data_IF_176930528780
#
_entry.id   IF_176930528780
#
_cell.length_a   1.000
_cell.length_b   1.000
_cell.length_c   1.000
_cell.angle_alpha   90.00
_cell.angle_beta   90.00
_cell.angle_gamma   90.00
#
_symmetry.space_group_name_H-M   'P 1'
#
loop_
_entity.id
_entity.type
_entity.pdbx_description
1 polymer ?
2 polymer ?
3 polymer ?
4 non-polymer ?
5 non-polymer ?
6 water ?
#
# COMPACT_ATOMS: atom_id res chain seq x y z
N UNK A 7 -2.61 18.14 8.23
CA UNK A 7 -3.79 18.43 9.01
C UNK A 7 -5.01 17.73 8.42
N UNK A 8 -4.96 17.64 7.10
CA UNK A 8 -6.01 17.02 6.33
C UNK A 8 -5.74 15.61 5.86
N UNK A 9 -4.75 14.95 6.45
CA UNK A 9 -4.39 13.62 5.94
C UNK A 9 -5.60 12.71 6.05
N UNK A 10 -5.72 11.75 5.15
CA UNK A 10 -6.70 10.72 5.30
C UNK A 10 -8.15 11.09 5.10
N UNK A 11 -8.39 12.31 4.63
CA UNK A 11 -9.71 12.80 4.30
C UNK A 11 -9.78 12.99 2.77
N UNK A 12 -10.55 12.16 2.07
CA UNK A 12 -10.49 12.16 0.62
C UNK A 12 -11.34 13.27 0.02
N UNK A 13 -10.77 14.02 -0.89
CA UNK A 13 -11.56 15.10 -1.55
C UNK A 13 -12.89 14.64 -2.11
N UNK A 14 -12.96 13.43 -2.72
CA UNK A 14 -14.22 13.03 -3.32
C UNK A 14 -15.15 12.24 -2.44
N UNK A 15 -14.70 12.02 -1.19
CA UNK A 15 -15.52 11.26 -0.24
C UNK A 15 -15.67 12.05 1.04
N UNK A 16 -14.77 11.91 2.00
CA UNK A 16 -15.03 12.55 3.30
C UNK A 16 -15.20 14.06 3.17
N UNK A 17 -14.38 14.72 2.34
CA UNK A 17 -14.59 16.16 2.16
C UNK A 17 -15.50 16.32 0.79
N UNK A 18 -16.70 15.77 0.98
CA UNK A 18 -18.02 16.04 0.46
C UNK A 18 -19.13 15.27 1.16
N UNK A 19 -18.74 14.57 2.26
CA UNK A 19 -19.62 13.68 3.00
C UNK A 19 -20.29 12.70 2.06
N UNK A 20 -19.51 12.12 1.15
CA UNK A 20 -19.91 10.97 0.35
C UNK A 20 -19.19 9.70 0.86
N UNK A 21 -19.92 8.60 0.90
CA UNK A 21 -19.34 7.29 1.27
C UNK A 21 -19.05 6.47 0.04
N UNK A 22 -17.93 5.75 0.09
CA UNK A 22 -17.63 4.82 -1.02
C UNK A 22 -18.43 3.54 -0.86
N UNK A 23 -18.37 2.68 -1.85
CA UNK A 23 -19.27 1.54 -1.89
C UNK A 23 -19.05 0.48 -0.84
N UNK A 24 -17.86 0.41 -0.24
CA UNK A 24 -17.67 -0.69 0.72
C UNK A 24 -17.09 -0.24 2.05
N UNK A 25 -16.93 1.06 2.30
CA UNK A 25 -16.36 1.45 3.60
C UNK A 25 -17.23 1.04 4.76
N UNK A 26 -18.54 0.92 4.52
CA UNK A 26 -19.39 0.47 5.62
C UNK A 26 -19.03 -0.92 6.10
N UNK A 27 -18.57 -1.79 5.19
CA UNK A 27 -18.09 -3.14 5.59
C UNK A 27 -16.98 -3.05 6.63
N UNK A 28 -16.08 -2.04 6.44
CA UNK A 28 -15.02 -1.84 7.41
C UNK A 28 -15.62 -1.40 8.75
N UNK A 29 -16.50 -0.39 8.68
CA UNK A 29 -17.09 0.10 9.92
C UNK A 29 -17.81 -0.99 10.68
N UNK A 30 -18.53 -1.84 9.98
CA UNK A 30 -19.26 -2.93 10.65
C UNK A 30 -18.37 -3.93 11.33
N UNK A 31 -17.08 -4.03 10.92
CA UNK A 31 -16.15 -4.96 11.51
C UNK A 31 -15.49 -4.39 12.77
N UNK A 32 -15.66 -3.09 13.02
CA UNK A 32 -14.99 -2.46 14.17
C UNK A 32 -15.93 -2.47 15.36
N UNK A 33 -16.17 -3.76 15.82
CA UNK A 33 -17.36 -3.96 16.67
C UNK A 33 -17.00 -3.66 18.08
N UNK A 34 -15.77 -4.03 18.43
CA UNK A 34 -15.47 -4.16 19.83
C UNK A 34 -14.04 -4.28 20.15
N UNK B 1 -4.49 -7.73 -7.34
CA UNK B 1 -5.50 -8.07 -6.33
C UNK B 1 -6.35 -9.20 -6.90
N UNK B 2 -6.43 -10.28 -6.17
CA UNK B 2 -7.33 -11.41 -6.52
C UNK B 2 -8.64 -11.27 -5.76
N UNK B 3 -9.74 -11.47 -6.47
CA UNK B 3 -11.09 -11.52 -5.93
C UNK B 3 -11.50 -10.17 -5.32
N UNK B 4 -10.97 -9.08 -5.88
CA UNK B 4 -11.34 -7.70 -5.57
C UNK B 4 -12.34 -7.16 -6.55
N UNK B 5 -12.40 -5.83 -6.57
CA UNK B 5 -13.29 -5.15 -7.49
C UNK B 5 -12.66 -3.85 -7.94
N UNK B 6 -13.21 -3.22 -8.96
CA UNK B 6 -12.71 -1.95 -9.42
C UNK B 6 -12.87 -0.89 -8.35
N UNK B 7 -11.81 -0.12 -8.15
CA UNK B 7 -11.90 1.07 -7.31
C UNK B 7 -12.81 2.12 -7.93
N UNK B 8 -13.43 2.93 -7.08
CA UNK B 8 -14.12 4.12 -7.50
C UNK B 8 -13.13 5.24 -7.78
N UNK B 9 -13.49 6.21 -8.61
CA UNK B 9 -12.60 7.34 -8.81
C UNK B 9 -12.37 8.07 -7.51
N UNK B 10 -11.12 8.36 -7.22
CA UNK B 10 -10.71 9.04 -6.02
C UNK B 10 -10.83 8.28 -4.73
N UNK B 11 -11.04 6.97 -4.80
CA UNK B 11 -11.24 6.16 -3.60
C UNK B 11 -9.98 5.97 -2.78
N UNK B 12 -8.83 5.96 -3.45
CA UNK B 12 -7.53 5.74 -2.83
C UNK B 12 -6.56 6.79 -3.37
N UNK B 13 -6.74 8.07 -2.98
CA UNK B 13 -5.96 9.14 -3.64
C UNK B 13 -4.51 9.20 -3.18
N UNK B 14 -4.17 8.39 -2.19
CA UNK B 14 -2.79 8.18 -1.74
C UNK B 14 -2.10 7.04 -2.49
N UNK B 15 -2.81 6.33 -3.38
CA UNK B 15 -2.17 5.24 -4.11
C UNK B 15 -1.07 5.74 -5.04
N UNK B 16 0.07 5.07 -5.03
CA UNK B 16 1.18 5.41 -5.89
C UNK B 16 1.57 4.16 -6.66
N UNK B 17 1.87 4.36 -7.93
CA UNK B 17 2.47 3.31 -8.74
C UNK B 17 3.96 3.55 -8.85
N UNK B 18 4.73 2.59 -8.70
CA UNK B 18 6.16 2.58 -8.97
C UNK B 18 6.37 2.04 -10.35
N UNK B 19 7.06 2.81 -11.03
CA UNK B 19 7.12 2.48 -12.48
C UNK B 19 8.58 2.37 -12.89
N UNK B 20 8.96 1.24 -13.48
CA UNK B 20 10.30 1.08 -14.02
C UNK B 20 10.40 1.90 -15.33
N UNK B 21 11.45 2.70 -15.44
CA UNK B 21 11.64 3.56 -16.61
C UNK B 21 11.91 2.78 -17.90
N UNK B 22 12.81 1.81 -17.81
CA UNK B 22 13.18 1.07 -19.02
C UNK B 22 13.55 -0.36 -18.59
N UNK B 23 12.87 -1.41 -19.01
CA UNK B 23 11.61 -1.31 -19.78
C UNK B 23 10.47 -0.71 -18.92
N UNK B 24 9.64 0.09 -19.55
CA UNK B 24 8.48 0.73 -18.90
C UNK B 24 7.58 -0.34 -18.32
N UNK B 25 7.53 -0.50 -16.99
CA UNK B 25 6.67 -1.52 -16.43
C UNK B 25 6.28 -1.24 -14.96
N UNK B 26 5.21 -1.87 -14.52
CA UNK B 26 4.75 -1.72 -13.16
C UNK B 26 5.71 -2.46 -12.25
N UNK B 27 6.30 -1.81 -11.25
CA UNK B 27 7.14 -2.57 -10.32
C UNK B 27 6.42 -2.95 -9.04
N UNK B 28 5.69 -2.01 -8.51
CA UNK B 28 5.03 -2.25 -7.23
C UNK B 28 4.09 -1.08 -6.94
N UNK B 29 3.38 -1.24 -5.83
CA UNK B 29 2.64 -0.14 -5.26
C UNK B 29 3.46 0.59 -4.19
N UNK B 30 2.82 1.67 -3.71
CA UNK B 30 3.36 2.61 -2.75
C UNK B 30 2.23 3.54 -2.30
N UNK B 31 2.56 4.44 -1.38
CA UNK B 31 1.55 5.34 -0.88
C UNK B 31 2.11 6.74 -0.62
N UNK B 32 1.27 7.76 -0.78
CA UNK B 32 1.65 9.13 -0.55
C UNK B 32 1.42 9.52 0.90
N UNK B 33 2.43 9.92 1.62
CA UNK B 33 2.25 10.28 3.04
C UNK B 33 2.48 11.77 3.28
N UNK B 34 2.99 12.49 2.29
CA UNK B 34 3.01 13.96 2.30
C UNK B 34 3.34 14.42 0.89
N UNK B 35 3.54 15.75 0.72
CA UNK B 35 3.73 16.25 -0.63
C UNK B 35 5.07 15.83 -1.19
N UNK B 36 6.00 15.33 -0.43
CA UNK B 36 7.32 14.94 -0.87
C UNK B 36 7.72 13.52 -0.49
N UNK B 37 6.95 12.77 0.23
CA UNK B 37 7.34 11.45 0.76
C UNK B 37 6.34 10.36 0.35
N UNK B 38 6.91 9.26 -0.15
CA UNK B 38 6.22 8.07 -0.57
C UNK B 38 6.76 6.88 0.21
N UNK B 39 5.86 6.04 0.69
CA UNK B 39 6.13 4.88 1.50
C UNK B 39 5.92 3.62 0.64
N UNK B 40 6.85 2.67 0.76
CA UNK B 40 6.70 1.41 0.04
C UNK B 40 7.35 0.28 0.87
N UNK B 41 7.42 -0.92 0.27
CA UNK B 41 8.11 -2.05 0.86
C UNK B 41 9.55 -2.04 0.38
N UNK B 42 10.47 -2.32 1.28
CA UNK B 42 11.88 -2.42 0.93
C UNK B 42 12.11 -3.45 -0.18
N UNK B 43 11.39 -4.58 -0.15
CA UNK B 43 11.66 -5.61 -1.16
C UNK B 43 11.33 -5.12 -2.57
N UNK B 44 10.55 -4.04 -2.78
CA UNK B 44 10.29 -3.48 -4.05
C UNK B 44 11.53 -2.80 -4.62
N UNK B 45 12.46 -2.45 -3.77
CA UNK B 45 13.63 -1.69 -4.18
C UNK B 45 14.90 -2.51 -4.01
N UNK B 46 14.96 -3.39 -3.03
CA UNK B 46 16.17 -4.15 -2.73
C UNK B 46 15.83 -5.60 -2.44
N UNK B 47 16.27 -6.50 -3.28
CA UNK B 47 16.02 -7.92 -3.03
C UNK B 47 17.10 -8.69 -3.77
N UNK B 48 18.24 -8.80 -3.12
CA UNK B 48 19.38 -9.53 -3.74
C UNK B 48 19.10 -10.92 -4.25
N UNK B 49 18.26 -11.77 -3.68
CA UNK B 49 18.09 -13.11 -4.29
C UNK B 49 17.57 -13.04 -5.71
N UNK B 50 16.96 -11.93 -6.09
CA UNK B 50 16.57 -11.74 -7.49
C UNK B 50 17.34 -10.69 -8.25
N UNK B 51 18.50 -10.31 -7.76
CA UNK B 51 19.35 -9.27 -8.35
C UNK B 51 18.60 -7.96 -8.56
N UNK B 52 17.78 -7.64 -7.57
CA UNK B 52 17.03 -6.38 -7.57
C UNK B 52 17.72 -5.42 -6.63
N UNK B 53 18.13 -4.28 -7.16
CA UNK B 53 18.73 -3.21 -6.39
C UNK B 53 18.59 -1.91 -7.18
N UNK B 54 17.46 -1.26 -6.96
CA UNK B 54 17.21 -0.07 -7.75
C UNK B 54 17.79 1.17 -7.11
N UNK B 55 18.20 2.07 -8.00
CA UNK B 55 18.69 3.36 -7.45
C UNK B 55 17.67 4.38 -7.91
N UNK B 56 17.79 5.60 -7.45
CA UNK B 56 16.79 6.62 -7.67
C UNK B 56 16.42 6.83 -9.13
N UNK B 57 17.45 6.74 -9.98
CA UNK B 57 17.22 7.15 -11.37
C UNK B 57 16.65 6.04 -12.22
N UNK B 58 16.45 4.87 -11.61
CA UNK B 58 15.88 3.75 -12.34
C UNK B 58 14.35 3.80 -12.39
N UNK B 59 13.77 4.68 -11.57
CA UNK B 59 12.35 4.62 -11.28
C UNK B 59 11.62 5.95 -11.37
N UNK B 60 10.31 5.85 -11.53
CA UNK B 60 9.43 6.99 -11.41
C UNK B 60 8.23 6.61 -10.54
N UNK B 61 7.59 7.60 -9.98
CA UNK B 61 6.37 7.32 -9.26
C UNK B 61 5.22 8.05 -9.99
N UNK B 62 4.10 7.34 -10.09
CA UNK B 62 2.92 7.90 -10.75
C UNK B 62 1.79 7.98 -9.73
N UNK B 63 1.28 9.18 -9.56
CA UNK B 63 0.34 9.50 -8.48
C UNK B 63 -0.96 9.97 -9.11
N UNK B 64 -2.10 9.61 -8.51
CA UNK B 64 -3.38 10.04 -9.00
C UNK B 64 -4.02 9.13 -10.03
N UNK B 65 -3.43 7.94 -10.18
CA UNK B 65 -3.91 7.07 -11.26
C UNK B 65 -5.13 6.25 -10.88
N UNK B 66 -5.76 5.83 -11.97
CA UNK B 66 -6.87 4.92 -11.93
C UNK B 66 -6.67 3.79 -12.93
N UNK B 67 -6.58 4.16 -14.22
CA UNK B 67 -6.17 3.19 -15.22
C UNK B 67 -4.77 2.67 -14.98
N UNK B 68 -4.54 1.37 -15.21
CA UNK B 68 -3.20 0.76 -15.06
C UNK B 68 -2.26 1.28 -16.14
N UNK B 69 -2.71 1.19 -17.39
CA UNK B 69 -1.74 1.37 -18.49
C UNK B 69 -1.81 2.74 -19.13
N UNK B 70 -2.93 3.44 -19.01
CA UNK B 70 -3.11 4.76 -19.60
C UNK B 70 -2.17 5.85 -19.08
N UNK B 71 -1.72 6.75 -19.95
CA UNK B 71 -1.24 8.02 -19.42
C UNK B 71 -2.43 8.95 -19.15
N UNK B 72 -2.79 9.16 -17.88
CA UNK B 72 -4.02 9.90 -17.53
C UNK B 72 -3.79 11.39 -17.48
N UNK B 73 -3.78 11.86 -18.74
CA UNK B 73 -3.53 13.27 -18.94
C UNK B 73 -4.37 14.21 -18.07
N UNK B 74 -3.79 15.22 -17.43
CA UNK B 74 -4.48 16.18 -16.62
C UNK B 74 -5.05 15.59 -15.33
N UNK B 75 -4.67 14.40 -14.96
CA UNK B 75 -5.10 13.79 -13.70
C UNK B 75 -3.89 13.27 -12.94
N UNK B 76 -3.15 12.36 -13.57
CA UNK B 76 -1.99 11.78 -12.87
C UNK B 76 -0.85 12.78 -12.89
N UNK B 77 0.05 12.58 -11.95
CA UNK B 77 1.28 13.26 -11.87
C UNK B 77 2.42 12.29 -11.77
N UNK B 78 3.48 12.63 -12.47
CA UNK B 78 4.67 11.73 -12.51
C UNK B 78 5.86 12.43 -11.88
N UNK B 79 6.44 11.82 -10.86
CA UNK B 79 7.47 12.43 -10.03
C UNK B 79 8.75 11.61 -10.09
N UNK B 80 9.85 12.34 -10.03
CA UNK B 80 11.18 11.73 -10.00
C UNK B 80 11.61 11.60 -8.56
N UNK B 81 12.47 10.64 -8.31
CA UNK B 81 13.00 10.39 -6.97
C UNK B 81 14.30 11.15 -6.70
N UNK B 82 14.34 11.81 -5.55
CA UNK B 82 15.55 12.43 -5.02
C UNK B 82 16.39 11.40 -4.29
N UNK B 83 15.79 10.54 -3.46
CA UNK B 83 16.58 9.63 -2.62
C UNK B 83 15.66 8.55 -2.08
N UNK B 84 16.18 7.35 -2.03
CA UNK B 84 15.61 6.18 -1.41
C UNK B 84 16.26 5.91 -0.05
N UNK B 85 15.44 5.54 0.92
CA UNK B 85 15.86 5.17 2.28
C UNK B 85 15.25 3.82 2.62
N UNK B 86 16.09 2.82 2.80
CA UNK B 86 15.62 1.51 3.23
C UNK B 86 15.91 1.29 4.71
N UNK B 87 14.96 0.67 5.44
CA UNK B 87 15.21 0.37 6.85
C UNK B 87 16.56 -0.36 7.02
N UNK B 88 17.43 0.11 7.93
CA UNK B 88 18.76 -0.47 8.03
C UNK B 88 18.81 -1.90 8.48
N UNK B 89 17.86 -2.46 9.11
CA UNK B 89 17.55 -3.76 9.68
C UNK B 89 16.48 -4.54 8.89
N UNK B 90 16.17 -4.11 7.65
CA UNK B 90 15.40 -4.90 6.69
C UNK B 90 16.06 -6.24 6.49
N UNK B 91 15.32 -7.30 6.78
CA UNK B 91 15.86 -8.67 6.77
C UNK B 91 15.47 -9.40 5.52
N UNK B 92 16.12 -9.11 4.41
CA UNK B 92 15.88 -9.74 3.10
C UNK B 92 16.45 -11.15 3.11
N UNK B 93 17.36 -11.49 3.98
CA UNK B 93 17.93 -12.83 3.92
C UNK B 93 16.97 -13.92 4.41
N UNK B 94 16.13 -13.58 5.42
CA UNK B 94 15.30 -14.58 6.09
C UNK B 94 13.82 -14.41 5.79
N UNK B 95 13.16 -13.43 6.38
CA UNK B 95 11.70 -13.37 6.36
C UNK B 95 11.10 -12.04 5.96
N UNK B 96 11.89 -11.13 5.44
CA UNK B 96 11.44 -9.78 5.06
C UNK B 96 11.02 -8.99 6.29
N UNK B 97 11.55 -9.29 7.46
CA UNK B 97 11.30 -8.44 8.62
C UNK B 97 11.68 -7.00 8.33
N UNK B 98 10.88 -6.06 8.83
CA UNK B 98 11.07 -4.64 8.63
C UNK B 98 11.07 -4.27 7.14
N UNK B 99 10.08 -4.74 6.42
CA UNK B 99 9.95 -4.56 4.97
C UNK B 99 9.36 -3.17 4.68
N UNK B 100 10.21 -2.17 4.74
CA UNK B 100 9.74 -0.78 4.64
C UNK B 100 10.84 0.11 4.07
N UNK B 101 10.41 1.06 3.23
CA UNK B 101 11.29 2.00 2.59
C UNK B 101 10.54 3.30 2.32
N UNK B 102 11.30 4.38 2.29
CA UNK B 102 10.80 5.70 2.01
C UNK B 102 11.50 6.26 0.76
N UNK B 103 10.77 7.01 -0.05
CA UNK B 103 11.26 7.67 -1.20
C UNK B 103 10.89 9.15 -1.12
N UNK B 104 11.92 10.01 -1.17
CA UNK B 104 11.75 11.44 -1.22
C UNK B 104 11.69 11.91 -2.67
N UNK B 105 10.66 12.65 -3.05
CA UNK B 105 10.48 13.14 -4.39
C UNK B 105 11.36 14.37 -4.61
N UNK B 106 11.74 14.55 -5.89
CA UNK B 106 12.51 15.72 -6.22
C UNK B 106 11.78 17.06 -6.02
N UNK B 107 10.48 17.06 -6.30
CA UNK B 107 9.68 18.26 -6.14
C UNK B 107 8.38 17.87 -5.48
N UNK B 108 7.76 18.83 -4.82
CA UNK B 108 6.50 18.46 -4.16
C UNK B 108 5.43 18.26 -5.20
N UNK B 109 4.55 17.31 -4.91
CA UNK B 109 3.41 17.07 -5.79
C UNK B 109 2.24 17.92 -5.26
N UNK B 110 1.51 18.54 -6.18
CA UNK B 110 0.31 19.26 -5.86
C UNK B 110 -0.86 18.32 -5.55
N UNK B 111 -1.53 18.57 -4.43
CA UNK B 111 -2.73 17.74 -4.15
C UNK B 111 -3.88 18.12 -5.06
N UNK B 112 -4.83 17.23 -5.24
CA UNK B 112 -5.99 17.46 -6.09
C UNK B 112 -7.11 16.54 -5.64
N UNK B 113 -8.19 16.48 -6.41
CA UNK B 113 -9.25 15.53 -6.10
C UNK B 113 -8.74 14.10 -6.12
N UNK B 114 -7.65 13.85 -6.83
CA UNK B 114 -7.16 12.50 -7.13
C UNK B 114 -5.85 12.19 -6.40
N UNK B 115 -5.26 13.18 -5.74
CA UNK B 115 -3.95 13.08 -5.11
C UNK B 115 -4.00 13.67 -3.72
N UNK B 116 -3.86 12.85 -2.69
CA UNK B 116 -4.05 13.31 -1.34
C UNK B 116 -3.37 12.34 -0.38
N UNK B 117 -2.68 12.79 0.64
CA UNK B 117 -1.98 11.82 1.50
C UNK B 117 -2.83 11.07 2.51
N UNK B 118 -2.38 9.88 2.87
CA UNK B 118 -2.95 9.06 3.91
C UNK B 118 -2.32 9.39 5.28
N UNK B 119 -3.03 9.17 6.38
CA UNK B 119 -2.43 9.35 7.69
C UNK B 119 -1.61 8.15 8.13
N UNK B 120 -0.64 8.40 8.98
CA UNK B 120 0.09 7.33 9.64
C UNK B 120 -0.40 7.16 11.07
N UNK B 121 -0.54 5.94 11.54
CA UNK B 121 -1.04 5.72 12.89
C UNK B 121 -0.10 6.17 13.99
N UNK B 122 -0.68 6.57 15.10
CA UNK B 122 0.04 6.66 16.38
C UNK B 122 -0.29 5.43 17.23
N UNK B 123 0.27 5.40 18.43
CA UNK B 123 0.21 4.18 19.25
C UNK B 123 -1.25 3.85 19.54
N UNK B 124 -2.06 4.89 19.80
CA UNK B 124 -3.43 4.61 20.15
C UNK B 124 -4.22 4.15 18.94
N UNK B 125 -3.90 4.70 17.78
CA UNK B 125 -4.57 4.25 16.56
C UNK B 125 -4.35 2.75 16.39
N UNK B 126 -3.10 2.37 16.54
CA UNK B 126 -2.80 0.95 16.38
C UNK B 126 -3.47 0.07 17.43
N UNK B 127 -3.46 0.55 18.65
CA UNK B 127 -4.12 -0.28 19.66
C UNK B 127 -5.61 -0.38 19.37
N UNK B 128 -6.24 0.70 18.95
CA UNK B 128 -7.69 0.61 18.74
C UNK B 128 -8.04 -0.24 17.52
N UNK B 129 -7.28 -0.22 16.46
CA UNK B 129 -7.75 -0.78 15.19
C UNK B 129 -7.09 -2.10 14.79
N UNK B 130 -5.86 -2.37 15.28
CA UNK B 130 -5.21 -3.60 14.86
C UNK B 130 -5.60 -4.75 15.76
N UNK B 131 -6.81 -5.26 15.51
CA UNK B 131 -7.42 -6.34 16.28
C UNK B 131 -7.96 -7.39 15.33
N UNK B 132 -7.85 -8.64 15.74
CA UNK B 132 -8.38 -9.71 14.89
C UNK B 132 -9.84 -9.48 14.59
N UNK B 133 -10.19 -9.66 13.33
CA UNK B 133 -11.55 -9.47 12.87
C UNK B 133 -11.85 -8.12 12.25
N UNK B 134 -11.11 -7.10 12.71
CA UNK B 134 -11.25 -5.77 12.13
C UNK B 134 -10.75 -5.79 10.70
N UNK B 135 -11.48 -5.16 9.76
CA UNK B 135 -11.07 -5.20 8.38
C UNK B 135 -10.31 -3.96 7.93
N UNK B 136 -9.36 -4.15 7.07
CA UNK B 136 -8.71 -3.10 6.35
C UNK B 136 -8.88 -3.31 4.84
N UNK B 137 -8.28 -2.41 4.07
CA UNK B 137 -8.47 -2.34 2.65
C UNK B 137 -7.11 -2.34 1.95
N UNK B 138 -6.99 -3.20 0.95
CA UNK B 138 -5.74 -3.31 0.16
C UNK B 138 -6.09 -2.93 -1.29
N UNK B 139 -5.22 -2.17 -1.93
CA UNK B 139 -5.42 -1.66 -3.28
C UNK B 139 -4.17 -1.89 -4.13
N UNK B 140 -4.37 -2.09 -5.41
CA UNK B 140 -3.24 -2.25 -6.28
C UNK B 140 -3.60 -2.60 -7.72
N UNK B 141 -2.61 -2.51 -8.58
CA UNK B 141 -2.73 -2.90 -9.98
C UNK B 141 -2.04 -4.21 -10.30
N UNK B 142 -1.75 -5.02 -9.27
CA UNK B 142 -1.16 -6.33 -9.47
C UNK B 142 -2.12 -7.32 -10.13
N UNK B 143 -1.57 -8.52 -10.33
CA UNK B 143 -2.29 -9.53 -11.08
C UNK B 143 -3.60 -9.91 -10.43
N UNK B 144 -4.51 -10.31 -11.29
CA UNK B 144 -5.84 -10.75 -10.83
C UNK B 144 -5.92 -12.21 -10.36
N UNK B 145 -4.89 -12.97 -10.76
CA UNK B 145 -4.74 -14.38 -10.43
C UNK B 145 -3.28 -14.80 -10.24
N UNK B 146 -3.05 -15.80 -9.42
CA UNK B 146 -1.66 -16.31 -9.22
C UNK B 146 -1.04 -16.77 -10.51
N UNK B 147 -1.81 -17.39 -11.42
CA UNK B 147 -1.18 -17.83 -12.67
C UNK B 147 -2.17 -17.67 -13.83
N UNK B 155 -5.67 -11.83 -16.27
CA UNK B 155 -4.29 -11.41 -16.08
C UNK B 155 -4.06 -10.18 -15.23
N UNK B 156 -3.95 -9.02 -15.84
CA UNK B 156 -3.77 -7.70 -15.28
C UNK B 156 -5.01 -6.83 -15.46
N UNK B 157 -5.30 -6.02 -14.46
CA UNK B 157 -6.52 -5.22 -14.46
C UNK B 157 -6.39 -4.00 -15.34
N UNK B 158 -7.55 -3.56 -15.85
CA UNK B 158 -7.71 -2.31 -16.57
C UNK B 158 -7.60 -1.14 -15.59
N UNK B 159 -8.14 -1.27 -14.40
CA UNK B 159 -8.15 -0.20 -13.42
C UNK B 159 -7.81 -0.71 -12.01
N UNK B 160 -7.45 0.25 -11.16
CA UNK B 160 -7.09 -0.06 -9.77
C UNK B 160 -8.09 -0.97 -9.10
N UNK B 161 -7.61 -2.00 -8.40
CA UNK B 161 -8.44 -2.95 -7.71
C UNK B 161 -8.38 -2.68 -6.20
N UNK B 162 -9.47 -3.06 -5.55
CA UNK B 162 -9.66 -2.92 -4.11
C UNK B 162 -10.24 -4.16 -3.48
N UNK B 163 -9.80 -4.54 -2.30
CA UNK B 163 -10.42 -5.63 -1.55
C UNK B 163 -10.30 -5.32 -0.06
N UNK B 164 -11.39 -5.64 0.65
CA UNK B 164 -11.38 -5.48 2.12
C UNK B 164 -11.11 -6.83 2.75
N UNK B 165 -10.24 -6.91 3.74
CA UNK B 165 -9.82 -8.16 4.33
C UNK B 165 -9.68 -8.03 5.86
N UNK B 166 -10.09 -9.05 6.61
CA UNK B 166 -9.94 -9.01 8.07
C UNK B 166 -8.56 -9.34 8.58
N UNK B 167 -8.13 -8.63 9.62
CA UNK B 167 -6.92 -8.99 10.35
C UNK B 167 -7.12 -10.35 11.03
N UNK B 168 -6.10 -11.18 10.98
CA UNK B 168 -6.17 -12.54 11.54
C UNK B 168 -5.45 -12.67 12.86
N UNK B 169 -5.97 -13.57 13.72
CA UNK B 169 -5.30 -13.88 14.95
C UNK B 169 -3.86 -14.33 14.77
N UNK B 170 -2.97 -13.78 15.64
CA UNK B 170 -1.57 -14.11 15.41
C UNK B 170 -1.25 -15.59 15.45
N UNK B 171 -1.76 -16.37 16.36
CA UNK B 171 -1.45 -17.80 16.29
C UNK B 171 -1.94 -18.45 15.00
N UNK B 172 -3.05 -18.00 14.44
CA UNK B 172 -3.48 -18.53 13.14
C UNK B 172 -2.53 -18.17 12.03
N UNK B 173 -2.08 -16.90 11.93
CA UNK B 173 -1.07 -16.50 10.96
C UNK B 173 0.20 -17.36 11.07
N UNK B 174 0.64 -17.61 12.36
CA UNK B 174 1.87 -18.37 12.56
C UNK B 174 1.72 -19.83 12.11
N UNK B 175 0.53 -20.36 12.39
CA UNK B 175 0.26 -21.75 12.04
C UNK B 175 0.02 -21.98 10.55
N UNK B 176 -0.02 -20.94 9.71
CA UNK B 176 -0.24 -21.05 8.28
C UNK B 176 1.02 -21.13 7.44
N UNK B 177 2.17 -21.01 8.07
CA UNK B 177 3.41 -20.79 7.35
C UNK B 177 4.56 -21.42 8.12
N UNK B 178 5.67 -21.71 7.40
CA UNK B 178 6.91 -22.14 8.04
C UNK B 178 7.84 -20.97 8.39
N UNK B 179 7.48 -19.78 7.84
CA UNK B 179 8.29 -18.59 8.04
C UNK B 179 8.10 -18.10 9.46
N UNK B 180 9.19 -17.58 10.03
CA UNK B 180 9.12 -16.96 11.34
C UNK B 180 8.45 -15.59 11.19
N UNK B 181 7.32 -15.45 11.88
CA UNK B 181 6.56 -14.19 11.94
C UNK B 181 7.00 -13.33 13.09
N UNK B 182 7.34 -12.08 12.80
CA UNK B 182 7.81 -11.17 13.80
C UNK B 182 6.70 -10.20 14.22
N UNK B 183 7.02 -9.47 15.31
CA UNK B 183 6.08 -8.47 15.81
C UNK B 183 5.94 -7.28 14.86
N UNK B 184 6.81 -7.08 13.91
CA UNK B 184 6.77 -6.11 12.82
C UNK B 184 5.92 -6.51 11.64
N UNK B 185 5.18 -7.62 11.74
CA UNK B 185 4.31 -8.12 10.71
C UNK B 185 2.91 -8.39 11.30
N UNK B 186 1.88 -8.30 10.48
CA UNK B 186 0.59 -8.87 10.82
C UNK B 186 0.05 -9.55 9.58
N UNK B 187 -0.97 -10.39 9.74
CA UNK B 187 -1.56 -11.02 8.54
C UNK B 187 -3.05 -10.72 8.47
N UNK B 188 -3.56 -10.82 7.24
CA UNK B 188 -4.99 -10.53 7.00
C UNK B 188 -5.44 -11.44 5.87
N UNK B 189 -6.74 -11.70 5.86
CA UNK B 189 -7.36 -12.55 4.88
C UNK B 189 -8.48 -13.35 5.52
N UNK B 190 -9.34 -13.90 4.64
CA UNK B 190 -10.42 -14.79 5.13
C UNK B 190 -9.90 -16.20 5.31
N UNK B 191 -10.53 -16.88 6.25
CA UNK B 191 -10.19 -18.29 6.50
C UNK B 191 -11.00 -19.14 5.54
N UNK B 192 -10.58 -20.36 5.25
CA UNK B 192 -11.35 -21.24 4.35
C UNK B 192 -12.83 -21.32 4.67
N UNK B 193 -12.96 -21.34 5.73
CA UNK B 193 -14.46 -21.58 6.25
C UNK B 193 -15.33 -20.35 6.26
N UNK B 194 -14.72 -19.19 6.15
CA UNK B 194 -15.45 -17.94 6.01
C UNK B 194 -16.02 -17.78 4.60
N UNK B 195 -15.49 -18.53 3.64
CA UNK B 195 -16.03 -18.53 2.29
C UNK B 195 -15.82 -17.27 1.48
N UNK B 196 -15.48 -16.11 2.10
CA UNK B 196 -15.21 -14.97 1.22
C UNK B 196 -13.74 -15.03 0.88
N UNK B 197 -13.33 -14.27 -0.13
CA UNK B 197 -11.97 -14.44 -0.62
C UNK B 197 -11.30 -13.10 -0.88
N UNK B 198 -10.03 -13.11 -1.26
CA UNK B 198 -9.30 -11.94 -1.65
C UNK B 198 -7.87 -11.94 -1.15
N UNK B 199 -6.98 -11.34 -1.90
CA UNK B 199 -5.59 -11.27 -1.49
C UNK B 199 -4.90 -10.31 -2.42
N UNK B 200 -3.74 -9.87 -1.94
CA UNK B 200 -2.80 -9.20 -2.81
C UNK B 200 -2.10 -10.23 -3.69
N UNK B 201 -1.53 -9.74 -4.81
CA UNK B 201 -0.81 -10.64 -5.70
C UNK B 201 0.36 -9.90 -6.35
N UNK B 202 1.09 -10.55 -7.26
CA UNK B 202 2.27 -9.93 -7.88
C UNK B 202 2.00 -8.56 -8.49
N UNK B 203 2.73 -7.53 -8.09
CA UNK B 203 2.53 -6.19 -8.51
C UNK B 203 1.86 -5.31 -7.44
N UNK B 204 1.28 -5.90 -6.43
CA UNK B 204 0.57 -5.19 -5.36
C UNK B 204 1.51 -4.86 -4.20
N UNK B 205 2.64 -5.56 -4.09
CA UNK B 205 3.59 -5.35 -3.06
C UNK B 205 3.95 -3.88 -2.92
N UNK B 206 4.14 -3.44 -1.68
CA UNK B 206 4.50 -2.05 -1.44
C UNK B 206 3.30 -1.15 -1.26
N UNK B 207 2.12 -1.58 -1.68
CA UNK B 207 0.92 -0.80 -1.52
C UNK B 207 0.39 -0.82 -0.12
N UNK B 208 -0.61 0.04 0.11
CA UNK B 208 -1.11 0.21 1.47
C UNK B 208 -2.24 -0.70 1.89
N UNK B 209 -2.25 -1.04 3.16
CA UNK B 209 -3.36 -1.63 3.91
C UNK B 209 -3.88 -0.51 4.81
N UNK B 210 -5.09 -0.01 4.52
CA UNK B 210 -5.63 1.11 5.22
C UNK B 210 -6.90 0.74 6.00
N UNK B 211 -7.14 1.52 7.05
CA UNK B 211 -8.32 1.38 7.90
C UNK B 211 -8.94 2.75 8.13
N UNK B 212 -10.24 2.86 8.22
CA UNK B 212 -10.88 4.16 8.45
C UNK B 212 -11.27 4.27 9.91
N UNK B 213 -10.65 5.19 10.62
CA UNK B 213 -10.94 5.26 12.05
C UNK B 213 -12.41 5.66 12.25
N UNK B 214 -13.14 4.93 13.06
CA UNK B 214 -14.52 5.32 13.36
C UNK B 214 -14.61 6.46 14.36
N UNK B 215 -13.56 6.85 15.02
CA UNK B 215 -13.39 7.92 15.97
C UNK B 215 -13.25 9.27 15.28
N UNK B 216 -12.37 9.43 14.27
CA UNK B 216 -12.17 10.71 13.64
C UNK B 216 -12.38 10.71 12.11
N UNK B 217 -12.89 9.62 11.52
CA UNK B 217 -13.30 9.53 10.14
C UNK B 217 -12.14 9.65 9.16
N UNK B 218 -10.90 9.42 9.60
CA UNK B 218 -9.75 9.51 8.72
C UNK B 218 -9.19 8.13 8.38
N UNK B 219 -8.61 8.05 7.21
CA UNK B 219 -7.91 6.82 6.79
C UNK B 219 -6.46 6.80 7.23
N UNK B 220 -6.07 5.68 7.86
CA UNK B 220 -4.74 5.40 8.32
C UNK B 220 -4.14 4.19 7.60
N UNK B 221 -2.86 4.37 7.28
CA UNK B 221 -2.15 3.25 6.69
C UNK B 221 -1.53 2.39 7.80
N UNK B 222 -2.15 1.26 8.05
CA UNK B 222 -1.72 0.38 9.12
C UNK B 222 -0.67 -0.62 8.65
N UNK B 223 -0.71 -0.95 7.37
CA UNK B 223 0.18 -2.00 6.82
C UNK B 223 0.70 -1.63 5.46
N UNK B 224 1.75 -2.33 5.08
CA UNK B 224 2.31 -2.33 3.70
C UNK B 224 2.28 -3.75 3.20
N UNK B 225 1.80 -3.94 1.97
CA UNK B 225 1.79 -5.27 1.37
C UNK B 225 3.21 -5.80 1.28
N UNK B 226 3.48 -6.92 1.99
CA UNK B 226 4.86 -7.43 2.11
C UNK B 226 5.00 -8.76 1.41
N UNK B 227 4.34 -9.81 1.84
CA UNK B 227 4.58 -11.10 1.21
C UNK B 227 3.40 -12.04 1.46
N UNK B 228 3.32 -13.07 0.59
CA UNK B 228 2.37 -14.14 0.82
C UNK B 228 2.84 -15.38 0.07
N UNK B 229 2.22 -16.49 0.36
CA UNK B 229 2.61 -17.78 -0.24
C UNK B 229 1.53 -18.09 -1.27
N UNK B 230 1.82 -17.75 -2.49
CA UNK B 230 0.86 -17.72 -3.59
C UNK B 230 -0.10 -16.55 -3.42
N UNK B 231 -1.24 -16.60 -4.08
CA UNK B 231 -2.23 -15.56 -3.98
C UNK B 231 -3.59 -16.22 -3.83
N UNK B 232 -4.25 -15.78 -2.76
CA UNK B 232 -5.62 -16.20 -2.47
C UNK B 232 -5.72 -17.71 -2.33
N UNK B 233 -4.69 -18.35 -1.79
CA UNK B 233 -4.78 -19.76 -1.48
C UNK B 233 -5.52 -20.01 -0.18
N UNK B 234 -6.36 -21.06 -0.24
CA UNK B 234 -7.02 -21.44 1.00
C UNK B 234 -6.02 -21.81 2.09
N UNK B 235 -6.19 -21.25 3.28
CA UNK B 235 -5.36 -21.55 4.43
C UNK B 235 -4.08 -20.75 4.48
N UNK B 236 -3.87 -19.88 3.51
CA UNK B 236 -2.72 -18.98 3.50
C UNK B 236 -3.30 -17.57 3.70
N UNK B 237 -2.43 -16.69 4.13
CA UNK B 237 -2.77 -15.30 4.49
C UNK B 237 -1.76 -14.37 3.86
N UNK B 238 -2.14 -13.11 3.70
CA UNK B 238 -1.15 -12.14 3.29
C UNK B 238 -0.53 -11.53 4.55
N UNK B 239 0.76 -11.22 4.36
CA UNK B 239 1.54 -10.60 5.43
C UNK B 239 1.88 -9.17 5.06
N UNK B 240 1.80 -8.31 6.08
CA UNK B 240 1.85 -6.86 5.96
C UNK B 240 2.85 -6.35 7.00
N UNK B 241 3.66 -5.37 6.56
CA UNK B 241 4.54 -4.65 7.44
C UNK B 241 3.71 -3.81 8.42
N UNK B 242 4.00 -3.91 9.70
CA UNK B 242 3.26 -3.19 10.75
C UNK B 242 3.81 -1.76 10.85
N UNK B 243 3.13 -0.83 10.21
CA UNK B 243 3.60 0.53 10.07
C UNK B 243 3.87 1.20 11.41
N UNK B 244 2.96 1.09 12.35
CA UNK B 244 3.17 1.75 13.65
C UNK B 244 4.46 1.25 14.28
N UNK B 245 4.75 -0.05 14.24
CA UNK B 245 5.95 -0.60 14.89
C UNK B 245 7.22 -0.03 14.30
N UNK B 246 7.16 0.50 13.09
CA UNK B 246 8.32 1.05 12.42
C UNK B 246 8.31 2.56 12.32
N UNK B 247 7.39 3.19 13.06
CA UNK B 247 7.24 4.63 12.91
C UNK B 247 8.38 5.45 13.47
N UNK B 248 9.06 4.92 14.50
CA UNK B 248 10.21 5.70 14.96
C UNK B 248 11.22 5.85 13.83
N UNK B 249 11.38 4.79 13.02
CA UNK B 249 12.31 4.95 11.88
C UNK B 249 11.81 5.93 10.84
N UNK B 250 10.50 5.84 10.52
CA UNK B 250 9.90 6.76 9.58
C UNK B 250 10.14 8.21 10.00
N UNK B 251 9.82 8.47 11.24
CA UNK B 251 9.97 9.84 11.73
C UNK B 251 11.44 10.27 11.75
N UNK B 252 12.34 9.36 12.15
CA UNK B 252 13.76 9.69 12.15
C UNK B 252 14.19 10.16 10.79
N UNK B 253 13.80 9.42 9.74
CA UNK B 253 14.23 9.75 8.39
C UNK B 253 13.60 11.07 7.98
N UNK B 254 12.32 11.27 8.18
CA UNK B 254 11.73 12.51 7.72
C UNK B 254 12.28 13.65 8.55
N UNK B 255 12.53 13.47 9.83
CA UNK B 255 13.04 14.56 10.65
C UNK B 255 14.45 14.96 10.24
N UNK B 256 15.24 14.01 9.72
CA UNK B 256 16.62 14.26 9.36
C UNK B 256 16.78 14.79 7.95
N UNK B 257 15.94 14.32 7.03
CA UNK B 257 16.08 14.60 5.62
C UNK B 257 14.97 15.36 4.92
N UNK B 258 13.86 15.61 5.61
CA UNK B 258 12.76 16.35 4.98
C UNK B 258 13.13 17.83 4.92
N UNK B 259 12.34 18.66 4.25
CA UNK B 259 12.83 20.03 4.05
C UNK B 259 11.91 21.08 4.65
N UNK C 1 2.64 -2.37 -24.15
CA UNK C 1 1.42 -2.44 -23.34
C UNK C 1 1.14 -1.21 -22.48
N UNK C 2 2.10 -0.61 -21.80
CA UNK C 2 1.86 0.69 -21.16
C UNK C 2 1.91 1.79 -22.22
N UNK C 3 0.97 2.72 -22.07
CA UNK C 3 1.00 3.90 -22.91
C UNK C 3 2.19 4.77 -22.53
N UNK C 4 2.87 5.25 -23.59
CA UNK C 4 4.10 5.99 -23.42
C UNK C 4 3.85 7.28 -22.67
N UNK C 5 4.77 7.65 -21.82
CA UNK C 5 4.53 8.87 -21.06
C UNK C 5 5.32 10.03 -21.63
N UNK C 6 5.05 11.27 -21.24
CA UNK C 6 5.83 12.39 -21.77
C UNK C 6 7.34 12.28 -21.52
N UNK C 7 8.06 12.56 -22.61
CA UNK C 7 9.51 12.54 -22.69
C UNK C 7 10.17 13.32 -21.56
N UNK C 8 9.48 14.46 -21.12
CA UNK C 8 10.08 15.30 -20.10
C UNK C 8 10.27 14.49 -18.81
N UNK C 9 9.53 13.40 -18.66
CA UNK C 9 9.63 12.62 -17.44
C UNK C 9 10.76 11.63 -17.50
N UNK C 10 11.33 11.44 -18.68
CA UNK C 10 12.46 10.54 -18.86
C UNK C 10 13.75 11.23 -19.33
X LIG D 1 -6.11 -17.29 1.74
X LIG E 1 4.34 -21.97 11.60
#
# INVERSE_FOLDING_TARGET
TFGSGEADCGLRPLFEKKSLEDKTERELLESYIDGR
IVEGSDAEIGMSPWQVMLFRKSPQELLCGASLISDRWVLTAAHCLLYPPWDKNFTENDLLVRIGKHSRTRYERNIEKISMLEKIYIHPRYNWRENLDRDIALMKLKKPVAFSDYIHPVCLPDRETAASLLQAGYKGRVTGWGNLKETWTANVGKGQPSVLQVVNLPIVERPVCKDSTRIRITDNMFCAGYKPDEGKRGDACEGDSGGPFVMKSPFNNRWYQMGIVSWGEGCDRDGKYGFYTHVFRLKKWIQKVIDQFGE
DFEEIPEEYL
NA NA
CA CA
#
